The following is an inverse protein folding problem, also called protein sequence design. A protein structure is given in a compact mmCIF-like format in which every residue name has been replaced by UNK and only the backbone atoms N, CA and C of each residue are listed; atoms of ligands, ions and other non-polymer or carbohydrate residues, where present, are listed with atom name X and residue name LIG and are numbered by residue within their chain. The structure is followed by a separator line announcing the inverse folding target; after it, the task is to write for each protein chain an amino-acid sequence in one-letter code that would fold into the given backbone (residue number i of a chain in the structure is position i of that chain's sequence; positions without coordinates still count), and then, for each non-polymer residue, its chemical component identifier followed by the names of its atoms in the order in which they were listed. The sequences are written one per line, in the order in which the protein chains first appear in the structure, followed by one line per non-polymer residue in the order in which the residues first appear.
data_IF_102683019676
#
_entry.id   IF_102683019676
#
_cell.length_a   1.000
_cell.length_b   1.000
_cell.length_c   1.000
_cell.angle_alpha   90.00
_cell.angle_beta   90.00
_cell.angle_gamma   90.00
#
_symmetry.space_group_name_H-M   'P 1'
#
loop_
_entity.id
_entity.type
_entity.pdbx_description
1 polymer ?
#
# COMPACT_ATOMS: atom_id res chain seq x y z
N UNK A 1 20.40 37.32 18.86
CA UNK A 1 20.29 37.00 17.53
C UNK A 1 20.56 38.27 16.73
N UNK A 2 21.95 38.36 15.81
CA UNK A 2 22.50 39.03 15.10
C UNK A 2 21.64 39.64 14.04
N UNK A 3 21.09 40.77 13.98
CA UNK A 3 21.34 41.38 12.78
C UNK A 3 20.97 40.84 10.93
N UNK A 4 21.75 40.10 11.15
CA UNK A 4 22.49 39.22 9.68
C UNK A 4 21.98 37.89 9.70
N UNK A 5 21.84 37.56 10.93
CA UNK A 5 20.80 35.83 11.00
C UNK A 5 19.20 36.34 10.71
N UNK A 6 18.60 36.90 11.36
CA UNK A 6 17.11 37.56 10.66
C UNK A 6 17.34 37.61 8.95
N UNK A 7 18.61 38.65 8.21
CA UNK A 7 18.35 38.83 7.23
C UNK A 7 18.31 37.35 6.16
N UNK A 8 19.02 36.72 6.70
CA UNK A 8 19.06 35.08 5.78
C UNK A 8 18.32 34.25 5.86
N UNK A 9 17.52 34.64 7.53
CA UNK A 9 16.54 33.92 7.51
C UNK A 9 15.06 34.12 6.54
N UNK A 10 15.28 35.66 6.02
CA UNK A 10 14.33 35.95 5.35
C UNK A 10 14.74 35.49 4.24
N UNK A 11 15.61 35.58 3.68
CA UNK A 11 16.41 34.96 2.29
C UNK A 11 15.90 33.46 2.10
N UNK A 12 16.03 32.93 3.66
CA UNK A 12 15.74 31.17 2.78
C UNK A 12 14.26 31.11 3.06
N UNK A 13 13.47 31.91 3.50
CA UNK A 13 12.15 31.83 3.45
C UNK A 13 11.45 32.10 2.23
N UNK A 14 12.15 33.70 1.37
CA UNK A 14 11.44 33.66 0.76
C UNK A 14 12.15 33.00 -1.02
N UNK A 15 13.00 32.13 -1.03
CA UNK A 15 13.14 31.15 -1.83
C UNK A 15 12.70 30.28 -1.66
N UNK A 16 11.76 29.80 -0.67
CA UNK A 16 11.24 28.67 -0.72
C UNK A 16 9.90 28.85 -1.31
N UNK A 17 9.31 30.16 -1.31
CA UNK A 17 8.08 30.44 -1.74
C UNK A 17 7.73 30.20 -3.28
N UNK A 18 9.08 30.29 -4.06
CA UNK A 18 8.97 29.88 -5.49
C UNK A 18 8.55 28.92 -6.01
N UNK A 19 8.57 27.80 -5.26
CA UNK A 19 8.07 26.38 -6.14
C UNK A 19 6.48 26.00 -5.70
N UNK A 20 6.09 25.99 -5.76
CA UNK A 20 4.10 25.98 -5.65
C UNK A 20 3.78 26.76 -6.69
N UNK A 21 4.01 26.61 -8.32
CA UNK A 21 3.14 26.52 -8.94
C UNK A 21 2.78 25.22 -9.84
N UNK A 22 2.02 24.96 -9.28
CA UNK A 22 1.50 23.64 -9.70
C UNK A 22 0.39 23.80 -11.36
N UNK A 23 0.92 24.11 -11.97
CA UNK A 23 0.56 23.92 -13.30
C UNK A 23 -0.29 22.78 -13.57
N UNK A 24 -1.38 23.25 -14.29
CA UNK A 24 -2.52 22.75 -14.53
C UNK A 24 -2.39 20.91 -15.53
N UNK A 25 -2.00 19.50 -14.98
CA UNK A 25 -1.10 19.09 -16.12
C UNK A 25 -2.43 18.49 -16.26
N UNK A 26 -3.09 18.61 -17.85
CA UNK A 26 -3.60 17.74 -18.54
C UNK A 26 -3.17 16.35 -18.95
N UNK A 27 -4.16 15.39 -18.38
CA UNK A 27 -3.31 14.10 -18.34
C UNK A 27 -4.34 13.06 -18.74
N UNK A 28 -4.20 12.58 -20.55
CA UNK A 28 -5.22 11.99 -21.21
C UNK A 28 -4.98 10.55 -20.37
N UNK A 29 -5.88 9.60 -21.12
CA UNK A 29 -6.32 8.59 -20.62
C UNK A 29 -5.39 7.55 -20.49
N UNK A 30 -4.44 7.46 -21.54
CA UNK A 30 -3.34 6.50 -22.06
C UNK A 30 -2.61 6.86 -20.84
N UNK A 31 -1.82 8.03 -20.83
CA UNK A 31 -0.96 8.32 -19.42
C UNK A 31 -1.15 7.59 -18.22
N UNK A 32 -3.13 8.08 -17.68
CA UNK A 32 -3.32 7.61 -17.08
C UNK A 32 -3.31 5.93 -16.62
N UNK A 33 -3.33 5.69 -17.87
CA UNK A 33 -2.83 4.09 -17.88
C UNK A 33 -1.56 3.28 -17.34
N UNK A 34 -0.84 4.10 -18.21
CA UNK A 34 0.95 4.05 -18.00
C UNK A 34 1.10 4.12 -16.69
N UNK A 35 0.75 5.18 -16.08
CA UNK A 35 0.97 5.34 -13.79
C UNK A 35 0.11 4.52 -13.28
N UNK A 36 -0.86 3.71 -13.90
CA UNK A 36 -1.80 3.08 -13.06
C UNK A 36 -0.44 1.70 -12.98
N UNK A 37 -0.32 1.02 -14.35
CA UNK A 37 0.99 0.01 -14.38
C UNK A 37 1.84 -0.32 -13.86
N UNK A 38 2.58 1.44 -13.76
CA UNK A 38 3.86 1.44 -13.21
C UNK A 38 3.26 2.04 -11.26
N UNK A 39 2.48 2.03 -10.82
CA UNK A 39 2.02 2.43 -9.17
C UNK A 39 0.88 2.35 -8.71
N UNK A 40 0.79 1.22 -9.39
CA UNK A 40 -1.05 0.17 -8.58
C UNK A 40 -0.76 -0.50 -7.74
N UNK A 41 -0.81 -0.54 -6.34
CA UNK A 41 -0.36 -1.37 -5.46
C UNK A 41 -1.19 -2.81 -5.73
N UNK A 42 -2.59 -2.25 -6.56
CA UNK A 42 -3.25 -3.41 -6.83
C UNK A 42 -2.46 -4.69 -8.12
N UNK A 43 -1.89 -4.18 -9.29
CA UNK A 43 -1.21 -4.48 -9.93
C UNK A 43 0.34 -4.97 -9.56
N UNK A 44 0.94 -4.33 -8.52
CA UNK A 44 1.91 -4.96 -8.15
C UNK A 44 1.98 -6.53 -7.16
N UNK A 45 0.99 -6.24 -6.24
CA UNK A 45 0.11 -7.62 -5.74
C UNK A 45 -0.09 -8.45 -6.28
N UNK A 46 -0.79 -8.32 -7.85
CA UNK A 46 -1.07 -9.67 -8.90
C UNK A 46 0.01 -10.18 -9.44
N UNK A 47 0.99 -9.12 -9.37
CA UNK A 47 2.61 -9.38 -10.18
C UNK A 47 3.21 -10.37 -9.40
N UNK A 48 3.15 -10.08 -7.70
CA UNK A 48 3.87 -10.92 -7.13
C UNK A 48 3.78 -12.22 -6.71
N UNK A 49 1.93 -12.06 -6.94
CA UNK A 49 1.47 -13.35 -6.93
C UNK A 49 1.72 -14.75 -8.30
N UNK A 50 1.68 -13.92 -9.65
CA UNK A 50 2.54 -14.58 -10.51
C UNK A 50 4.03 -14.74 -10.36
N UNK A 51 4.46 -14.07 -9.71
CA UNK A 51 6.12 -14.73 -9.21
C UNK A 51 6.05 -15.80 -8.50
N UNK A 52 5.32 -15.53 -7.50
CA UNK A 52 4.99 -16.87 -6.40
C UNK A 52 5.04 -17.85 -6.69
N UNK A 53 3.73 -17.95 -7.81
CA UNK A 53 3.44 -19.13 -8.17
C UNK A 53 4.52 -19.72 -8.95
N UNK A 54 5.39 -19.02 -10.15
CA UNK A 54 6.56 -19.46 -10.63
C UNK A 54 7.52 -20.36 -9.49
N UNK A 55 7.70 -19.76 -8.49
CA UNK A 55 8.38 -20.39 -7.12
C UNK A 55 8.10 -21.67 -7.25
N UNK A 56 7.04 -21.42 -6.74
CA UNK A 56 6.12 -22.89 -6.84
C UNK A 56 5.96 -23.71 -7.74
N UNK A 57 6.13 -23.39 -8.97
CA UNK A 57 6.32 -24.24 -10.26
C UNK A 57 8.03 -25.08 -10.22
N UNK A 58 8.92 -23.61 -9.82
CA UNK A 58 10.38 -24.09 -9.35
C UNK A 58 10.12 -25.43 -8.64
N UNK A 59 9.91 -25.10 -6.90
CA UNK A 59 10.20 -25.89 -6.01
C UNK A 59 8.90 -27.03 -6.07
N UNK A 60 8.26 -27.50 -7.28
CA UNK A 60 7.62 -28.65 -7.64
C UNK A 60 8.38 -29.38 -8.40
N UNK A 61 9.36 -28.62 -9.21
CA UNK A 61 10.33 -29.48 -10.13
C UNK A 61 11.66 -29.80 -9.06
N UNK A 62 11.75 -29.05 -8.32
CA UNK A 62 12.94 -29.81 -7.43
C UNK A 62 12.39 -30.80 -6.54
N UNK A 63 11.58 -31.32 -6.53
CA UNK A 63 10.99 -32.55 -5.99
C UNK A 63 11.79 -33.73 -6.74
N UNK A 64 11.98 -33.52 -7.81
CA UNK A 64 13.08 -34.38 -8.90
C UNK A 64 14.56 -35.03 -8.39
N UNK A 65 15.09 -33.99 -7.59
CA UNK A 65 16.33 -33.50 -6.99
C UNK A 65 16.47 -34.46 -5.53
N UNK A 66 18.07 -35.01 -5.39
CA UNK A 66 18.15 -35.39 -4.18
C UNK A 66 18.07 -34.27 -2.80
N UNK A 67 17.25 -34.78 -2.01
CA UNK A 67 17.69 -33.63 -0.59
C UNK A 67 18.33 -34.28 -0.07
N UNK A 68 19.01 -33.23 0.41
CA UNK A 68 20.47 -33.31 1.16
C UNK A 68 20.75 -32.25 2.28
N UNK A 69 21.02 -33.28 3.78
CA UNK A 69 20.17 -32.48 4.66
C UNK A 69 22.05 -32.68 5.18
N UNK A 70 22.74 -31.77 5.87
CA UNK A 70 23.95 -31.66 6.63
C UNK A 70 23.69 -31.23 8.25
N UNK A 71 23.37 -32.09 9.14
CA UNK A 71 23.42 -31.50 10.60
C UNK A 71 24.85 -31.86 11.52
N UNK A 72 25.07 -30.80 12.12
CA UNK A 72 25.99 -30.71 13.04
C UNK A 72 25.32 -30.55 14.64
N UNK A 73 25.47 -31.52 15.65
CA UNK A 73 25.05 -30.85 16.76
C UNK A 73 25.99 -30.80 17.82
N UNK A 74 26.42 -30.23 18.46
CA UNK A 74 26.95 -30.03 20.27
C UNK A 74 26.44 -30.20 21.70
N UNK A 75 26.79 -31.31 22.34
CA UNK A 75 26.24 -30.65 23.36
C UNK A 75 26.87 -31.17 24.52
N UNK A 76 26.67 -30.18 25.77
CA UNK A 76 27.51 -30.41 26.73
C UNK A 76 26.71 -31.31 28.31
N UNK A 77 27.31 -32.34 28.05
CA UNK A 77 26.71 -33.28 29.59
C UNK A 77 27.99 -32.80 30.90
N UNK A 78 26.35 -32.55 31.70
CA UNK A 78 26.87 -33.10 32.72
C UNK A 78 27.29 -34.57 33.90
N UNK A 79 28.15 -34.35 34.94
CA UNK A 79 27.97 -36.15 35.52
C UNK A 79 26.74 -36.66 35.95
N UNK A 80 26.86 -37.67 35.56
CA UNK A 80 25.61 -38.75 35.58
C UNK A 80 25.70 -39.08 37.14
N UNK A 81 23.99 -39.31 37.37
CA UNK A 81 24.65 -39.93 39.10
C UNK A 81 23.42 -40.88 38.56
N UNK A 82 23.29 -42.30 38.94
CA UNK A 82 23.39 -43.82 39.06
C UNK A 82 22.60 -43.68 40.20
N UNK A 83 21.04 -44.02 40.82
CA UNK A 83 20.77 -44.55 41.60
C UNK A 83 20.38 -46.00 41.79
N UNK A 84 20.52 -46.59 42.91
CA UNK A 84 19.61 -47.92 42.98
C UNK A 84 17.83 -47.93 43.02
N UNK A 85 17.60 -49.04 42.37
CA UNK A 85 16.06 -49.16 42.82
C UNK A 85 15.31 -48.49 44.13
N UNK A 86 16.30 -48.23 45.17
CA UNK A 86 15.49 -47.95 46.75
C UNK A 86 16.04 -46.54 46.34
N UNK A 87 16.79 -45.77 45.63
CA UNK A 87 17.05 -44.32 45.68
C UNK A 87 18.03 -43.96 47.03
N UNK A 88 18.77 -45.29 47.40
CA UNK A 88 19.66 -45.42 48.70
C UNK A 88 20.98 -45.30 48.00
N UNK A 89 21.73 -45.70 47.13
CA UNK A 89 23.42 -45.38 47.07
C UNK A 89 23.38 -44.82 45.69
N UNK A 90 23.84 -43.49 46.04
CA UNK A 90 24.12 -42.52 44.28
C UNK A 90 25.36 -42.96 44.12
N UNK A 91 25.43 -43.14 43.14
CA UNK A 91 26.97 -43.64 42.00
C UNK A 91 27.41 -42.55 40.88
N UNK A 92 28.50 -41.67 40.70
CA UNK A 92 28.78 -40.69 40.18
C UNK A 92 29.39 -41.71 39.09
N UNK A 93 28.64 -41.32 37.76
CA UNK A 93 29.19 -41.95 36.59
C UNK A 93 30.84 -40.79 35.76
N UNK A 94 31.27 -40.95 35.79
CA UNK A 94 32.16 -40.02 35.00
C UNK A 94 31.67 -40.02 33.16
N UNK A 95 31.35 -39.34 32.73
CA UNK A 95 30.64 -39.53 31.57
C UNK A 95 31.47 -38.06 30.78
N UNK A 96 31.84 -38.10 29.19
CA UNK A 96 32.31 -37.24 28.59
C UNK A 96 31.52 -35.98 28.17
N UNK A 97 32.07 -34.64 29.15
CA UNK A 97 31.05 -33.70 29.35
C UNK A 97 31.01 -33.25 27.78
N UNK A 98 31.78 -33.46 26.87
CA UNK A 98 31.51 -32.65 25.53
C UNK A 98 30.85 -34.01 24.55
N UNK A 99 29.66 -33.86 23.63
CA UNK A 99 29.43 -34.46 22.43
C UNK A 99 29.15 -33.70 21.85
N UNK A 100 29.93 -34.22 20.07
CA UNK A 100 29.94 -33.78 18.93
C UNK A 100 29.23 -34.74 18.27
N UNK A 101 28.30 -34.35 17.23
CA UNK A 101 27.74 -35.17 16.60
C UNK A 101 27.75 -34.39 14.90
N UNK A 102 28.13 -34.78 13.88
CA UNK A 102 27.66 -34.55 12.49
C UNK A 102 27.42 -35.62 11.92
N UNK A 103 26.20 -35.35 10.89
CA UNK A 103 25.47 -36.17 10.25
C UNK A 103 25.36 -35.34 8.50
N UNK A 104 25.20 -36.15 7.56
CA UNK A 104 25.20 -35.54 5.99
C UNK A 104 24.37 -37.04 5.77
N UNK A 105 22.94 -36.77 6.05
CA UNK A 105 21.73 -37.22 4.83
C UNK A 105 21.24 -37.10 3.65
N UNK A 106 21.59 -38.22 2.70
CA UNK A 106 20.98 -37.28 0.84
C UNK A 106 19.79 -38.87 1.30
N UNK A 107 18.38 -38.10 0.63
CA UNK A 107 17.64 -38.69 0.10
C UNK A 107 16.92 -38.78 -1.08
N UNK A 108 16.50 -39.64 -2.08
CA UNK A 108 15.53 -39.29 -3.26
C UNK A 108 14.67 -39.99 -3.45
N UNK A 109 13.99 -39.91 -3.72
CA UNK A 109 12.46 -40.40 -4.15
C UNK A 109 12.82 -41.01 -5.40
N UNK A 110 12.77 -42.19 -5.76
CA UNK A 110 13.15 -42.99 -7.05
C UNK A 110 11.78 -43.12 -8.24
N UNK A 111 10.63 -43.48 -7.08
CA UNK A 111 9.38 -43.96 -7.72
C UNK A 111 8.24 -43.30 -6.30
N UNK A 112 7.20 -42.48 -6.81
CA UNK A 112 6.17 -42.36 -6.10
C UNK A 112 4.82 -42.11 -7.08
N UNK A 113 4.36 -43.71 -7.98
CA UNK A 113 3.42 -43.66 -8.22
C UNK A 113 2.71 -42.64 -8.89
N UNK A 114 3.69 -41.74 -9.92
CA UNK A 114 3.33 -40.89 -10.83
C UNK A 114 2.90 -39.29 -9.86
N UNK A 115 2.71 -39.11 -8.43
CA UNK A 115 2.66 -37.98 -7.68
C UNK A 115 3.49 -37.05 -7.89
N UNK A 116 5.26 -37.26 -8.11
CA UNK A 116 5.86 -35.78 -8.28
C UNK A 116 5.55 -35.08 -9.64
N UNK A 117 4.87 -36.14 -10.50
CA UNK A 117 4.55 -35.32 -12.22
C UNK A 117 3.22 -34.66 -12.23
N UNK A 118 2.16 -35.16 -11.66
CA UNK A 118 0.88 -34.53 -10.79
C UNK A 118 1.09 -33.50 -9.94
N UNK A 119 1.85 -33.39 -9.16
CA UNK A 119 2.37 -32.33 -8.44
C UNK A 119 2.82 -31.26 -9.44
N UNK A 120 3.78 -31.38 -10.59
CA UNK A 120 4.20 -30.27 -11.27
C UNK A 120 3.29 -29.99 -12.32
N UNK A 121 2.39 -30.70 -12.78
CA UNK A 121 1.06 -30.48 -13.46
C UNK A 121 0.10 -29.34 -13.18
N UNK A 122 0.32 -29.54 -11.73
CA UNK A 122 -0.87 -28.85 -10.78
C UNK A 122 -0.29 -27.51 -10.63
N UNK A 123 1.12 -27.33 -10.19
CA UNK A 123 1.94 -26.16 -10.06
C UNK A 123 2.01 -25.17 -11.42
N UNK A 124 2.26 -26.02 -12.94
CA UNK A 124 2.21 -25.45 -14.23
C UNK A 124 0.66 -24.86 -14.24
N UNK A 125 -0.16 -25.24 -13.98
CA UNK A 125 -1.43 -25.11 -14.43
C UNK A 125 -1.93 -23.79 -12.99
N UNK A 126 -1.44 -23.97 -11.89
CA UNK A 126 -1.51 -22.94 -10.89
C UNK A 126 -0.85 -21.27 -11.69
N UNK A 127 0.54 -21.48 -12.08
CA UNK A 127 1.14 -20.14 -12.64
C UNK A 127 0.33 -19.82 -13.43
N UNK A 128 -0.53 -20.57 -14.69
CA UNK A 128 -1.02 -20.01 -15.73
C UNK A 128 -2.49 -19.40 -15.08
N UNK A 129 -3.07 -20.10 -14.00
CA UNK A 129 -4.16 -19.00 -13.40
C UNK A 129 -3.53 -18.21 -13.06
N UNK A 130 -2.56 -17.82 -12.46
CA UNK A 130 -1.65 -17.04 -11.70
C UNK A 130 -1.41 -15.41 -12.75
N UNK A 131 -1.38 -15.84 -14.06
CA UNK A 131 -0.90 -15.10 -15.00
C UNK A 131 -2.15 -14.63 -15.87
N UNK A 132 -3.61 -15.54 -15.69
CA UNK A 132 -4.34 -14.62 -16.07
C UNK A 132 -5.24 -13.64 -15.24
N UNK A 133 -4.89 -14.26 -13.87
CA UNK A 133 -5.53 -13.72 -12.51
C UNK A 133 -4.85 -11.88 -12.46
N UNK A 134 -4.16 -12.11 -13.14
CA UNK A 134 -2.54 -10.98 -12.89
C UNK A 134 -3.33 -9.60 -13.89
N UNK A 135 -3.42 -10.38 -15.39
CA UNK A 135 -4.27 -10.22 -16.46
C UNK A 135 -5.82 -9.77 -16.49
N UNK A 136 -6.54 -10.31 -15.86
CA UNK A 136 -7.82 -9.89 -15.55
C UNK A 136 -7.78 -8.47 -14.40
N UNK A 137 -7.17 -8.68 -13.74
CA UNK A 137 -6.64 -7.62 -12.27
C UNK A 137 -6.25 -6.02 -13.59
N UNK A 138 -5.40 -6.07 -14.44
CA UNK A 138 -4.84 -5.32 -15.23
C UNK A 138 -5.91 -4.46 -15.77
N UNK A 139 -6.71 -5.29 -16.54
CA UNK A 139 -8.06 -5.12 -17.15
C UNK A 139 -8.95 -4.25 -15.93
N UNK A 140 -9.31 -4.66 -14.77
CA UNK A 140 -10.44 -4.41 -14.18
C UNK A 140 -10.15 -3.10 -13.44
N UNK A 141 -8.54 -2.54 -13.27
CA UNK A 141 -8.07 -1.19 -12.98
C UNK A 141 -8.31 -0.72 -14.47
N UNK A 142 -7.86 -0.82 -15.33
CA UNK A 142 -8.01 0.09 -16.47
C UNK A 142 -9.65 0.42 -17.11
N UNK A 143 -10.05 -0.36 -16.74
CA UNK A 143 -12.00 -0.37 -16.42
C UNK A 143 -12.41 0.69 -15.59
N UNK A 144 -12.06 0.81 -14.33
CA UNK A 144 -12.47 1.25 -13.56
C UNK A 144 -11.54 3.02 -13.34
N UNK A 145 -10.61 3.18 -13.50
CA UNK A 145 -10.03 4.03 -14.12
C UNK A 145 -11.24 4.61 -15.13
N UNK A 146 -11.24 4.29 -16.31
CA UNK A 146 -12.06 4.61 -17.57
C UNK A 146 -13.28 5.04 -16.56
N UNK A 147 -13.98 4.66 -15.93
CA UNK A 147 -15.11 4.68 -15.41
C UNK A 147 -15.08 6.37 -14.49
N UNK A 148 -13.75 6.73 -14.11
CA UNK A 148 -13.77 8.01 -12.95
C UNK A 148 -12.98 8.95 -13.49
N UNK A 149 -12.78 8.78 -15.44
CA UNK A 149 -12.36 9.81 -16.36
C UNK A 149 -13.43 9.93 -16.86
N UNK A 150 -14.46 9.42 -17.26
CA UNK A 150 -15.93 9.52 -17.85
C UNK A 150 -16.48 10.47 -16.73
N UNK A 151 -16.60 10.15 -16.00
CA UNK A 151 -17.28 10.79 -14.41
C UNK A 151 -16.70 12.20 -14.00
N UNK A 152 -15.20 12.53 -14.10
CA UNK A 152 -14.75 13.94 -14.42
C UNK A 152 -15.26 14.59 -15.64
N UNK A 153 -14.90 13.75 -16.58
CA UNK A 153 -15.14 14.71 -17.52
C UNK A 153 -16.72 15.38 -18.26
N UNK A 154 -17.23 14.53 -17.34
CA UNK A 154 -19.08 15.09 -17.30
C UNK A 154 -19.48 16.43 -16.27
N UNK A 155 -18.63 15.89 -15.31
CA UNK A 155 -18.54 16.84 -13.82
C UNK A 155 -17.72 17.88 -14.83
N UNK A 156 -16.92 18.26 -15.31
CA UNK A 156 -16.57 19.22 -15.90
C UNK A 156 -17.34 20.00 -16.91
N UNK A 157 -17.98 19.30 -17.94
CA UNK A 157 -18.65 19.81 -18.40
C UNK A 157 -20.04 20.39 -18.26
N UNK A 158 -20.30 20.00 -17.17
CA UNK A 158 -21.70 19.84 -16.30
C UNK A 158 -21.31 21.48 -15.53
N UNK A 159 -20.41 22.18 -15.54
CA UNK A 159 -19.23 23.28 -14.49
C UNK A 159 -19.66 24.27 -15.63
N UNK A 160 -18.44 23.77 -17.04
CA UNK A 160 -19.12 24.74 -18.00
C UNK A 160 -20.29 25.08 -18.82
N UNK A 161 -21.09 24.17 -18.41
CA UNK A 161 -22.73 24.95 -18.60
C UNK A 161 -23.24 25.62 -17.39
N UNK A 162 -22.89 25.31 -16.22
CA UNK A 162 -23.46 26.12 -15.13
C UNK A 162 -22.35 27.47 -15.32
N UNK A 163 -21.36 27.72 -15.53
CA UNK A 163 -20.70 29.11 -16.11
C UNK A 163 -21.21 29.80 -16.65
N UNK A 164 -21.56 29.01 -18.50
CA UNK A 164 -22.55 29.74 -18.95
C UNK A 164 -23.69 30.46 -19.21
N UNK A 165 -24.62 28.95 -18.15
CA UNK A 165 -25.85 30.29 -17.75
C UNK A 165 -25.70 31.19 -16.69
N UNK A 166 -25.64 32.49 -17.05
CA UNK A 166 -25.86 33.43 -15.92
C UNK A 166 -27.31 33.11 -15.06
N UNK A 167 -27.33 32.38 -14.78
CA UNK A 167 -28.25 32.21 -13.32
C UNK A 167 -27.70 33.23 -12.00
N UNK A 168 -28.22 34.35 -12.64
CA UNK A 168 -28.27 35.61 -11.26
C UNK A 168 -29.42 34.83 -10.64
N UNK A 169 -28.87 34.31 -9.20
CA UNK A 169 -30.33 33.73 -8.53
C UNK A 169 -31.16 34.50 -8.57
N UNK A 170 -32.50 34.64 -8.79
CA UNK A 170 -33.69 35.44 -8.21
C UNK A 170 -33.02 35.98 -6.97
N UNK A 171 -33.19 34.85 -5.84
CA UNK A 171 -33.24 35.17 -4.79
C UNK A 171 -31.87 36.34 -3.78
N UNK A 172 -30.93 36.25 -4.65
CA UNK A 172 -30.10 36.85 -4.97
C UNK A 172 -29.86 38.52 -4.99
N UNK A 173 -30.89 39.21 -6.05
CA UNK A 173 -31.33 40.00 -6.53
C UNK A 173 -32.33 40.22 -5.00
N UNK A 174 -33.14 39.77 -4.66
CA UNK A 174 -34.24 39.75 -3.58
C UNK A 174 -33.31 40.05 -2.03
N UNK A 175 -32.37 39.49 -2.17
CA UNK A 175 -31.50 39.98 -0.76
C UNK A 175 -30.49 41.29 -0.70
N UNK A 176 -30.22 41.60 -2.11
CA UNK A 176 -30.46 43.00 -2.06
C UNK A 176 -31.18 43.91 -1.70
N UNK A 177 -32.41 43.53 -2.41
CA UNK A 177 -33.35 44.26 -1.84
C UNK A 177 -33.63 44.27 -0.91
N UNK A 178 -33.75 43.32 -0.40
CA UNK A 178 -34.35 43.38 1.20
C UNK A 178 -32.83 44.17 2.44
N UNK A 179 -31.82 44.03 1.77
CA UNK A 179 -30.61 44.34 2.72
C UNK A 179 -30.93 46.21 2.62
N UNK A 180 -31.22 46.19 1.35
CA UNK A 180 -31.15 47.92 0.82
C UNK A 180 -32.36 48.23 1.64
N UNK A 181 -33.64 47.68 1.72
CA UNK A 181 -35.14 48.46 2.38
C UNK A 181 -34.18 48.20 3.97
N UNK A 182 -33.47 47.03 4.59
CA UNK A 182 -33.63 47.16 6.36
C UNK A 182 -32.12 48.48 6.46
N UNK A 183 -31.30 48.69 5.45
CA UNK A 183 -30.69 49.58 5.23
C UNK A 183 -31.05 51.20 5.67
N UNK A 184 -32.18 51.71 5.15
CA UNK A 184 -33.01 52.53 5.14
C UNK A 184 -34.00 52.70 5.95
N UNK A 185 -34.62 51.47 7.16
CA UNK A 185 -35.46 51.55 8.28
C UNK A 185 -34.58 51.84 9.40
N UNK A 186 -33.10 51.12 8.93
CA UNK A 186 -32.28 51.86 10.63
C UNK A 186 -31.32 53.12 10.51
N UNK A 187 -31.26 53.79 8.88
CA UNK A 187 -31.01 54.91 9.35
C UNK A 187 -32.32 56.23 9.36
N UNK A 188 -33.07 56.05 8.82
CA UNK A 188 -34.65 56.35 9.44
C UNK A 188 -34.95 56.36 10.96
N UNK A 189 -34.58 55.30 11.80
CA UNK A 189 -34.63 55.10 13.58
C UNK A 189 -33.92 55.85 13.75
N UNK A 190 -32.36 56.02 13.46
CA UNK A 190 -31.33 56.67 13.87
C UNK A 190 -31.43 58.56 13.73
N UNK A 191 -32.01 58.60 12.59
CA UNK A 191 -32.38 60.22 12.59
C UNK A 191 -33.28 60.81 13.21
N UNK A 192 -34.30 59.84 13.59
CA UNK A 192 -35.45 60.30 14.29
C UNK A 192 -35.39 60.20 15.99
N UNK A 193 -34.32 59.06 16.41
CA UNK A 193 -34.13 59.18 17.92
C UNK A 193 -32.51 60.65 17.91
N UNK A 194 -32.39 61.24 17.04
CA UNK A 194 -30.94 62.19 17.36
C UNK A 194 -31.52 63.47 17.93
N UNK A 195 -33.89 63.58 16.80
CA UNK A 195 -34.05 64.73 16.87
C UNK A 195 -34.97 65.04 18.13
N UNK A 196 -34.82 63.79 19.18
CA UNK A 196 -36.15 63.70 20.19
C UNK A 196 -35.46 64.40 21.75
N UNK A 197 -33.67 64.94 21.15
CA UNK A 197 -33.05 64.97 22.59
C UNK A 197 -31.78 66.36 22.17
N UNK A 198 -32.81 67.30 21.57
CA UNK A 198 -32.59 68.82 21.58
C UNK A 198 -33.50 69.68 22.08
#
# INVERSE_FOLDING_TARGET
MSKKNRLIVHCLIALCSQYVCAQPRTMGLEEMFRLADENSQRIQVYQTGKDAAEAALQAAKAQRLPDINASLSASYLGDGKLWDRDFSNPMNIDMPHFGNNFSLEAQQVIYAGGAISSSIELAELGKHSAELDAQKNRQEVRFLLTGYYLDLYKLHNQMQVLKSFPIRPCWMNRFKHLTKRIGKHWQAKTTSTCNRHK
#
